data_IF_863189997488
#
_entry.id   IF_863189997488
#
_cell.length_a   1.000
_cell.length_b   1.000
_cell.length_c   1.000
_cell.angle_alpha   90.00
_cell.angle_beta   90.00
_cell.angle_gamma   90.00
#
_symmetry.space_group_name_H-M   'P 1'
#
loop_
_entity.id
_entity.type
_entity.pdbx_description
1 polymer ?
#
# COMPACT_ATOMS: atom_id res chain seq x y z
N UNK A 1 9.66 -12.53 -7.61
CA UNK A 1 10.73 -12.59 -6.90
C UNK A 1 11.92 -11.60 -7.68
N UNK A 2 12.27 -11.42 -8.97
CA UNK A 2 12.93 -10.29 -9.62
C UNK A 2 13.14 -8.94 -9.06
N UNK A 3 12.16 -8.15 -8.93
CA UNK A 3 11.78 -7.04 -8.84
C UNK A 3 12.32 -6.54 -6.91
N UNK A 4 12.13 -7.94 -6.23
CA UNK A 4 13.05 -7.82 -4.96
C UNK A 4 14.40 -7.66 -5.50
N UNK A 5 14.83 -8.24 -5.82
CA UNK A 5 16.82 -8.14 -5.93
C UNK A 5 17.24 -6.83 -6.40
N UNK A 6 16.44 -6.29 -7.48
CA UNK A 6 17.04 -5.18 -7.59
C UNK A 6 16.78 -3.99 -6.84
N UNK A 7 15.41 -4.22 -5.47
CA UNK A 7 15.44 -3.40 -4.69
C UNK A 7 16.55 -2.94 -3.59
N UNK A 8 16.76 -4.42 -3.34
CA UNK A 8 17.77 -4.82 -2.68
C UNK A 8 19.70 -4.34 -2.75
N UNK A 9 19.88 -4.66 -3.98
CA UNK A 9 20.83 -4.03 -5.04
C UNK A 9 20.70 -2.45 -5.18
N UNK A 10 19.81 -1.29 -4.59
CA UNK A 10 19.52 -0.06 -5.04
C UNK A 10 19.63 0.24 -6.26
N UNK A 11 18.78 -0.44 -7.40
CA UNK A 11 19.11 -0.18 -8.95
C UNK A 11 17.68 0.37 -8.62
N UNK A 12 16.51 0.30 -8.27
CA UNK A 12 15.69 1.38 -8.07
C UNK A 12 15.40 2.12 -7.01
N UNK A 13 15.84 3.32 -7.46
CA UNK A 13 15.75 4.62 -6.82
C UNK A 13 14.33 5.18 -6.18
N UNK A 14 13.28 5.06 -7.07
CA UNK A 14 12.19 5.08 -6.17
C UNK A 14 11.59 3.92 -5.72
N UNK A 15 12.05 2.84 -5.17
CA UNK A 15 11.44 1.99 -3.97
C UNK A 15 12.81 1.79 -3.19
N UNK A 16 12.36 1.51 -2.02
CA UNK A 16 13.09 1.18 -0.73
C UNK A 16 12.21 -0.08 0.18
N UNK A 17 13.29 -0.31 0.67
CA UNK A 17 12.86 -1.25 2.33
C UNK A 17 13.07 -0.41 3.70
N UNK A 18 11.94 -0.23 4.24
CA UNK A 18 11.84 0.46 5.67
C UNK A 18 12.60 -0.79 6.87
N UNK A 19 12.86 -0.22 7.87
CA UNK A 19 13.13 -1.36 9.10
C UNK A 19 12.57 -2.18 9.40
N UNK A 20 11.19 -2.36 8.91
CA UNK A 20 10.47 -3.38 9.30
C UNK A 20 9.92 -4.52 7.87
N UNK A 21 10.89 -4.78 7.11
CA UNK A 21 11.15 -4.87 5.90
C UNK A 21 9.96 -5.03 4.56
N UNK A 22 9.17 -3.69 4.90
CA UNK A 22 8.11 -3.33 4.29
C UNK A 22 8.67 -2.58 3.06
N UNK A 23 8.27 -3.01 1.57
CA UNK A 23 8.60 -2.58 0.28
C UNK A 23 7.53 -1.15 0.09
N UNK A 24 8.24 0.15 0.16
CA UNK A 24 7.78 1.71 -0.37
C UNK A 24 8.55 1.52 -1.71
N UNK A 25 7.28 2.83 -2.34
CA UNK A 25 7.32 3.48 -3.40
C UNK A 25 7.03 4.77 -3.37
N UNK A 26 7.93 5.68 -3.36
CA UNK A 26 7.66 7.08 -3.02
C UNK A 26 7.33 7.53 -1.86
N UNK A 27 7.27 6.47 -0.80
CA UNK A 27 7.50 6.30 0.65
C UNK A 27 6.06 5.51 0.91
N UNK A 28 5.71 5.59 0.02
CA UNK A 28 4.11 4.73 0.20
C UNK A 28 4.49 3.10 0.24
N UNK A 29 3.19 2.52 0.85
CA UNK A 29 3.07 0.93 1.72
C UNK A 29 2.86 0.36 -0.24
N UNK A 30 3.85 -0.62 -0.80
CA UNK A 30 3.31 -1.37 -1.33
C UNK A 30 2.44 -2.66 -1.08
N UNK A 31 1.33 -3.08 -1.71
CA UNK A 31 0.46 -3.91 -1.26
C UNK A 31 0.56 -4.93 -2.70
N UNK A 32 1.02 -5.92 -2.42
CA UNK A 32 0.93 -7.20 -3.15
C UNK A 32 -0.01 -7.09 -4.10
N UNK A 33 0.19 -7.79 -5.45
CA UNK A 33 -1.34 -7.98 -6.29
C UNK A 33 -1.92 -8.94 -5.97
N UNK A 34 -2.54 -9.23 -4.97
CA UNK A 34 -3.78 -10.40 -4.64
C UNK A 34 -4.86 -9.71 -4.32
N UNK A 35 -5.65 -10.05 -5.00
CA UNK A 35 -7.15 -9.32 -5.12
C UNK A 35 -7.84 -9.37 -3.21
N UNK A 36 -7.60 -10.57 -2.49
CA UNK A 36 -8.05 -10.65 -0.97
C UNK A 36 -7.10 -9.51 -0.53
N UNK A 37 -6.20 -9.18 -0.37
CA UNK A 37 -5.69 -8.20 0.29
C UNK A 37 -6.22 -6.82 -0.17
N UNK A 38 -6.62 -6.56 -1.19
CA UNK A 38 -6.83 -5.47 -1.89
C UNK A 38 -8.13 -5.01 -1.35
N UNK A 39 -9.25 -6.41 -1.17
CA UNK A 39 -10.34 -6.22 -0.67
C UNK A 39 -10.38 -6.34 0.71
N UNK A 40 -9.53 -6.48 1.61
CA UNK A 40 -9.57 -6.36 3.35
C UNK A 40 -8.89 -5.24 3.37
N UNK A 41 -8.33 -4.59 2.55
CA UNK A 41 -8.06 -2.98 2.92
C UNK A 41 -9.01 -2.42 2.71
N UNK A 42 -9.65 -2.44 1.31
CA UNK A 42 -10.93 -1.23 1.31
C UNK A 42 -11.92 -1.94 2.47
N UNK A 43 -12.35 -3.02 2.60
CA UNK A 43 -13.08 -3.22 3.50
C UNK A 43 -13.16 -2.74 4.89
N UNK A 44 -11.92 -2.55 5.42
CA UNK A 44 -11.33 -2.05 6.72
C UNK A 44 -11.23 -0.53 7.18
N UNK A 45 -10.68 0.15 5.42
CA UNK A 45 -10.77 1.56 5.68
C UNK A 45 -12.50 2.12 5.18
N UNK A 46 -13.60 0.77 4.69
CA UNK A 46 -14.91 1.12 4.48
C UNK A 46 -15.58 1.41 5.73
N UNK A 47 -14.88 0.43 7.17
CA UNK A 47 -15.31 0.23 8.34
C UNK A 47 -14.79 0.92 9.21
N UNK A 48 -14.06 1.76 8.78
CA UNK A 48 -12.92 2.70 9.95
C UNK A 48 -14.55 3.82 10.17
N UNK A 49 -14.24 4.53 11.31
CA UNK A 49 -14.93 5.00 12.01
C UNK A 49 -14.94 6.56 11.36
N UNK A 50 -14.19 6.74 10.58
CA UNK A 50 -14.31 8.19 9.32
C UNK A 50 -15.28 7.89 8.15
N UNK A 51 -16.04 6.76 8.36
CA UNK A 51 -16.94 6.59 7.34
C UNK A 51 -18.57 7.00 7.69
N UNK A 52 -18.66 7.63 8.41
CA UNK A 52 -19.72 8.40 8.53
C UNK A 52 -20.91 8.97 7.56
N UNK A 53 -20.07 9.19 6.27
CA UNK A 53 -21.05 9.18 5.14
C UNK A 53 -20.47 9.11 3.73
N UNK A 54 -19.12 8.07 3.45
CA UNK A 54 -18.34 8.76 2.23
C UNK A 54 -18.21 7.69 1.21
N UNK A 55 -18.41 8.43 -0.18
CA UNK A 55 -18.50 7.26 -1.11
C UNK A 55 -16.77 6.87 -1.35
N UNK A 56 -16.39 6.38 -2.86
CA UNK A 56 -15.21 6.19 -2.75
C UNK A 56 -14.42 6.63 -2.83
N UNK A 57 -14.95 7.99 -3.08
CA UNK A 57 -13.28 9.36 -3.43
C UNK A 57 -13.22 9.29 -1.86
N UNK A 58 -13.31 9.57 -0.91
CA UNK A 58 -12.94 9.69 0.59
C UNK A 58 -12.08 8.42 1.33
N UNK A 59 -12.49 6.96 0.73
CA UNK A 59 -11.61 6.17 1.08
C UNK A 59 -10.23 5.93 0.06
N UNK A 60 -10.16 6.71 -1.12
CA UNK A 60 -8.96 7.10 -1.95
C UNK A 60 -8.28 8.08 -1.50
N UNK A 61 -8.91 9.50 -0.48
CA UNK A 61 -7.65 10.02 0.04
C UNK A 61 -7.01 9.97 1.26
N UNK A 62 -7.81 8.73 1.94
CA UNK A 62 -7.49 8.16 3.76
C UNK A 62 -6.50 7.09 2.99
N UNK A 63 -6.66 6.36 1.85
CA UNK A 63 -5.40 5.55 1.44
C UNK A 63 -4.51 5.80 0.47
N UNK A 64 -4.55 7.39 0.24
CA UNK A 64 -3.09 7.77 -0.84
C UNK A 64 -2.08 7.67 0.19
#
# INVERSE_FOLDING_TARGET
MEKLVSINEGKEVDFGIDKNGVVRYRGRVCVPDVPELGKMILEQGHRSGLSIHLGVTKMYQDLK
#
